data_IF_714959269141
#
_entry.id   IF_714959269141
#
_cell.length_a   1.000
_cell.length_b   1.000
_cell.length_c   1.000
_cell.angle_alpha   90.00
_cell.angle_beta   90.00
_cell.angle_gamma   90.00
#
_symmetry.space_group_name_H-M   'P 1'
#
loop_
_entity.id
_entity.type
_entity.pdbx_description
1 polymer ?
#
# COMPACT_ATOMS: atom_id res chain seq x y z
N UNK A 1 18.05 17.86 18.64
CA UNK A 1 17.37 17.00 17.79
C UNK A 1 17.15 17.60 16.62
N UNK A 2 17.88 17.25 15.57
CA UNK A 2 17.94 17.78 13.97
C UNK A 2 16.92 17.31 13.23
N UNK A 3 15.95 18.51 12.64
CA UNK A 3 15.07 18.01 12.07
C UNK A 3 15.26 17.25 10.90
N UNK A 4 14.03 16.16 10.61
CA UNK A 4 13.72 15.12 9.98
C UNK A 4 13.56 15.26 8.64
N UNK A 5 13.63 16.54 7.81
CA UNK A 5 13.61 17.15 6.72
C UNK A 5 14.98 17.67 6.28
N UNK A 6 15.31 18.31 7.01
CA UNK A 6 16.79 18.97 7.05
C UNK A 6 17.86 17.73 6.93
N UNK A 7 17.77 17.02 7.88
CA UNK A 7 19.08 15.64 7.96
C UNK A 7 18.56 14.71 6.61
N UNK A 8 17.38 15.01 5.84
CA UNK A 8 16.50 13.82 4.84
C UNK A 8 17.46 14.74 3.37
N UNK A 9 17.46 15.98 3.41
CA UNK A 9 18.30 16.62 2.48
C UNK A 9 19.23 16.78 2.12
N UNK A 10 20.20 16.83 3.80
CA UNK A 10 21.44 16.77 3.75
C UNK A 10 22.04 15.08 2.90
N UNK A 11 21.26 14.17 3.69
CA UNK A 11 21.57 13.00 2.95
C UNK A 11 21.80 12.82 1.81
N UNK A 12 20.52 13.56 0.81
CA UNK A 12 20.18 13.25 -0.55
C UNK A 12 21.59 13.85 -1.26
N UNK A 13 22.30 15.11 -0.26
CA UNK A 13 23.54 15.99 -1.01
C UNK A 13 24.73 14.84 -1.07
N UNK A 14 24.57 14.19 0.03
CA UNK A 14 25.87 13.57 0.50
C UNK A 14 25.65 12.13 0.13
N UNK A 15 24.85 11.41 -0.16
CA UNK A 15 24.14 10.31 -1.18
C UNK A 15 24.99 9.88 -2.24
N UNK A 16 25.88 9.20 -2.90
CA UNK A 16 26.75 9.04 -4.12
C UNK A 16 27.15 7.71 -4.17
N UNK A 17 26.88 7.33 -5.30
CA UNK A 17 27.07 6.04 -5.86
C UNK A 17 28.60 5.24 -5.28
N UNK A 18 28.40 4.51 -4.20
CA UNK A 18 30.13 3.97 -4.10
C UNK A 18 30.34 4.21 -2.64
N UNK A 19 29.61 5.33 -1.83
CA UNK A 19 30.00 6.06 -0.56
C UNK A 19 29.53 4.91 0.42
N UNK A 20 30.48 4.57 1.55
CA UNK A 20 29.96 3.50 2.05
C UNK A 20 29.39 3.70 3.77
N UNK A 21 28.32 2.92 4.26
CA UNK A 21 27.68 3.99 5.17
C UNK A 21 27.94 4.14 6.44
N UNK A 22 29.29 4.29 7.09
CA UNK A 22 29.82 4.50 7.78
C UNK A 22 30.54 6.28 7.48
N UNK A 23 31.02 6.30 6.55
CA UNK A 23 31.23 7.48 5.39
C UNK A 23 30.27 8.45 5.64
N UNK A 24 29.11 8.16 5.34
CA UNK A 24 27.72 8.79 4.42
C UNK A 24 27.28 9.39 6.54
N UNK A 25 27.24 8.33 7.48
CA UNK A 25 26.84 8.87 8.82
C UNK A 25 27.79 9.87 9.33
N UNK A 26 28.98 9.81 9.18
CA UNK A 26 30.35 10.56 9.89
C UNK A 26 29.95 12.05 8.82
N UNK A 27 29.84 12.31 8.05
CA UNK A 27 29.29 12.91 7.08
C UNK A 27 28.33 14.20 7.53
N UNK A 28 27.51 13.12 7.15
CA UNK A 28 25.65 14.17 7.67
C UNK A 28 26.11 14.62 9.30
N UNK A 29 27.06 13.76 10.01
CA UNK A 29 27.20 13.94 12.02
C UNK A 29 28.26 15.55 11.40
N UNK A 30 29.01 15.95 10.32
CA UNK A 30 29.78 17.08 10.22
C UNK A 30 29.16 18.12 10.30
N UNK A 31 28.07 18.07 9.21
CA UNK A 31 26.81 18.88 9.10
C UNK A 31 25.98 19.00 10.22
N UNK A 32 25.76 17.95 10.93
CA UNK A 32 24.89 17.94 11.95
C UNK A 32 25.22 17.45 13.00
N UNK A 33 25.95 18.11 13.88
CA UNK A 33 26.88 17.33 15.05
C UNK A 33 25.82 16.61 16.16
N UNK A 34 24.43 17.62 16.41
CA UNK A 34 23.87 16.56 17.45
C UNK A 34 22.78 15.28 16.95
N UNK A 35 22.88 14.95 15.30
CA UNK A 35 22.21 14.37 14.94
C UNK A 35 22.54 12.86 15.57
N UNK A 36 21.31 12.02 16.03
CA UNK A 36 21.91 10.74 16.49
C UNK A 36 21.75 9.86 15.65
N UNK A 37 22.50 8.62 15.46
CA UNK A 37 22.28 7.40 14.54
C UNK A 37 20.58 6.73 13.82
N UNK A 38 19.99 7.42 15.06
CA UNK A 38 18.52 6.86 14.84
C UNK A 38 17.83 8.34 13.95
N UNK A 39 17.77 9.21 14.26
CA UNK A 39 17.40 10.56 13.66
C UNK A 39 18.02 10.28 12.20
N UNK A 40 19.42 9.84 12.41
CA UNK A 40 19.86 10.08 10.43
C UNK A 40 19.25 8.69 9.90
N UNK A 41 19.46 7.61 10.66
CA UNK A 41 18.28 6.55 9.83
C UNK A 41 16.66 6.63 9.67
N UNK A 42 16.06 7.31 10.33
CA UNK A 42 14.88 7.76 10.27
C UNK A 42 14.56 8.71 8.95
N UNK A 43 15.77 9.82 9.14
CA UNK A 43 15.44 11.02 8.01
C UNK A 43 16.13 10.18 6.68
N UNK A 44 16.60 9.10 6.67
CA UNK A 44 16.84 8.29 5.30
C UNK A 44 15.77 7.34 4.83
N UNK A 45 15.09 7.03 5.85
CA UNK A 45 13.81 6.23 5.50
C UNK A 45 12.58 7.18 5.05
N UNK A 46 12.70 8.77 5.67
CA UNK A 46 11.47 9.66 5.54
C UNK A 46 12.33 10.19 3.91
N UNK A 47 13.26 10.10 3.68
CA UNK A 47 14.14 10.73 2.72
C UNK A 47 13.83 9.58 1.61
N UNK A 48 13.15 8.49 1.66
CA UNK A 48 13.14 7.26 0.47
C UNK A 48 11.38 7.46 0.15
N UNK A 49 10.98 7.69 1.31
CA UNK A 49 9.13 7.27 1.63
C UNK A 49 8.38 9.14 1.09
N UNK A 50 9.07 9.55 1.66
CA UNK A 50 8.59 11.22 1.00
C UNK A 50 9.06 12.07 -0.37
N UNK A 51 9.91 11.68 -0.59
CA UNK A 51 10.44 11.98 -1.92
C UNK A 51 9.99 10.60 -2.57
N UNK A 52 8.50 10.37 -2.48
CA UNK A 52 7.69 10.10 -3.96
C UNK A 52 7.55 11.14 -5.24
N UNK A 53 8.92 11.14 -5.57
CA UNK A 53 8.87 11.52 -7.37
C UNK A 53 8.15 10.06 -7.90
N UNK A 54 7.06 9.92 -7.34
CA UNK A 54 6.28 8.72 -8.16
C UNK A 54 5.37 9.40 -9.16
N UNK A 55 5.63 9.64 -10.32
CA UNK A 55 4.87 9.78 -11.24
C UNK A 55 3.50 9.95 -11.46
N UNK A 56 3.08 11.38 -11.80
CA UNK A 56 1.60 12.20 -10.86
C UNK A 56 0.47 10.48 -11.92
N UNK A 57 0.86 10.30 -13.06
CA UNK A 57 -0.60 8.89 -13.98
C UNK A 57 0.66 7.73 -12.73
N UNK A 58 1.46 7.36 -12.49
CA UNK A 58 1.48 6.58 -11.28
C UNK A 58 1.05 6.21 -9.64
N UNK A 59 0.90 7.35 -9.78
CA UNK A 59 0.09 8.06 -8.51
C UNK A 59 -1.34 8.15 -8.30
N UNK A 60 -1.15 8.44 -9.75
CA UNK A 60 -3.43 8.55 -9.82
C UNK A 60 -3.83 7.06 -10.64
N UNK A 61 -2.91 6.08 -10.83
CA UNK A 61 -3.16 4.80 -11.14
C UNK A 61 -3.55 3.65 -9.64
N UNK A 62 -2.53 3.95 -8.89
CA UNK A 62 -2.69 3.06 -7.29
C UNK A 62 -3.97 3.82 -6.57
N UNK A 63 -4.26 4.94 -7.04
CA UNK A 63 -5.50 5.85 -6.36
C UNK A 63 -6.50 5.25 -6.69
N UNK A 64 -7.02 5.36 -7.95
CA UNK A 64 -8.08 4.40 -9.23
C UNK A 64 -8.08 3.34 -8.47
N UNK A 65 -7.23 2.18 -8.70
CA UNK A 65 -7.30 0.85 -8.21
C UNK A 65 -7.67 0.89 -6.52
N UNK A 66 -7.01 1.86 -5.68
CA UNK A 66 -7.45 1.43 -4.06
C UNK A 66 -8.82 2.59 -4.44
N UNK A 67 -9.84 2.56 -4.61
CA UNK A 67 -11.13 3.01 -5.32
C UNK A 67 -11.62 2.16 -5.85
N UNK A 68 -11.66 1.15 -6.94
CA UNK A 68 -12.14 0.11 -7.54
C UNK A 68 -12.35 -1.18 -6.41
N UNK A 69 -10.87 -1.37 -5.39
CA UNK A 69 -11.24 -2.52 -5.27
C UNK A 69 -11.97 -2.21 -2.76
N UNK A 70 -11.97 -0.75 -3.15
CA UNK A 70 -12.62 -0.39 -1.85
C UNK A 70 -14.47 -0.17 -2.41
N UNK A 71 -14.55 -0.30 -3.38
CA UNK A 71 -16.13 -0.18 -3.74
C UNK A 71 -16.48 -1.68 -4.62
N UNK A 72 -15.73 -2.76 -3.69
CA UNK A 72 -16.85 -4.31 -4.29
C UNK A 72 -18.00 -4.32 -3.43
N UNK A 73 -19.21 -4.06 -4.68
CA UNK A 73 -20.92 -4.09 -4.60
C UNK A 73 -21.32 -3.34 -3.29
N UNK A 74 -22.88 -2.86 -3.17
CA UNK A 74 -23.45 -3.33 -4.10
C UNK A 74 -24.11 -1.59 -4.57
N UNK A 75 -25.34 -1.67 -5.13
CA UNK A 75 -25.97 -2.19 -6.12
C UNK A 75 -26.83 -0.54 -7.00
N UNK A 76 -27.41 -1.12 -7.89
CA UNK A 76 -28.87 0.02 -8.28
C UNK A 76 -28.67 1.07 -9.32
N UNK A 77 -28.97 0.84 -10.63
CA UNK A 77 -30.01 0.99 -11.38
C UNK A 77 -29.88 0.55 -12.71
N UNK A 78 -31.32 0.06 -13.48
CA UNK A 78 -32.48 -0.69 -13.08
C UNK A 78 -32.63 -1.61 -13.77
N UNK A 79 -33.78 -2.56 -13.10
CA UNK A 79 -34.10 -3.55 -13.09
C UNK A 79 -35.29 -4.23 -14.37
N UNK A 80 -34.40 -4.38 -15.60
CA UNK A 80 -35.82 -4.67 -16.54
C UNK A 80 -35.25 -5.65 -17.37
N UNK A 81 -35.24 -7.29 -16.51
CA UNK A 81 -34.91 -8.24 -17.03
C UNK A 81 -35.85 -9.09 -16.02
N UNK A 82 -36.60 -9.61 -15.31
CA UNK A 82 -37.52 -10.34 -14.24
C UNK A 82 -38.19 -11.27 -14.76
N UNK A 83 -37.64 -12.18 -15.81
CA UNK A 83 -38.13 -13.15 -16.36
C UNK A 83 -37.68 -14.49 -14.88
N UNK A 84 -38.13 -15.38 -14.59
CA UNK A 84 -39.23 -14.88 -14.24
C UNK A 84 -39.99 -16.17 -13.71
N UNK A 85 -41.02 -16.50 -12.32
CA UNK A 85 -41.14 -17.38 -11.52
C UNK A 85 -42.03 -18.43 -12.58
N UNK A 86 -41.40 -19.24 -12.44
CA UNK A 86 -41.99 -21.02 -13.18
C UNK A 86 -41.01 -21.89 -13.08
N UNK A 87 -41.89 -22.70 -12.21
CA UNK A 87 -41.53 -23.61 -12.03
C UNK A 87 -39.96 -24.62 -11.90
N UNK A 88 -39.37 -25.46 -11.11
CA UNK A 88 -40.30 -26.99 -10.81
C UNK A 88 -39.74 -27.34 -9.20
N UNK A 89 -40.56 -26.71 -8.35
CA UNK A 89 -40.27 -27.29 -7.00
C UNK A 89 -41.50 -28.69 -6.51
N UNK A 90 -41.04 -29.32 -7.45
CA UNK A 90 -41.89 -30.76 -7.52
C UNK A 90 -41.09 -31.86 -8.18
N UNK A 91 -40.48 -32.94 -7.55
CA UNK A 91 -40.18 -33.75 -7.82
C UNK A 91 -39.33 -34.53 -6.79
N UNK A 92 -39.58 -35.30 -5.84
CA UNK A 92 -39.06 -36.58 -5.09
C UNK A 92 -37.70 -36.51 -4.79
N UNK A 93 -37.49 -36.63 -3.56
CA UNK A 93 -37.76 -37.79 -2.12
C UNK A 93 -37.61 -39.14 -3.16
N UNK A 94 -36.31 -39.68 -3.15
CA UNK A 94 -35.54 -40.49 -3.25
C UNK A 94 -34.29 -40.21 -3.52
N UNK A 95 -33.44 -41.04 -2.60
CA UNK A 95 -33.63 -41.11 -1.14
C UNK A 95 -32.28 -42.70 -1.01
N UNK A 96 -31.51 -41.75 0.00
CA UNK A 96 -30.58 -41.91 0.82
C UNK A 96 -30.26 -42.66 1.73
N UNK A 97 -29.82 -44.09 1.46
CA UNK A 97 -29.85 -45.28 2.51
C UNK A 97 -28.63 -44.91 3.81
N UNK A 98 -29.03 -45.15 5.20
CA UNK A 98 -30.07 -46.52 5.55
C UNK A 98 -29.78 -47.19 6.67
N UNK A 99 -30.67 -47.50 7.67
CA UNK A 99 -30.53 -48.52 8.40
C UNK A 99 -31.37 -49.30 8.92
N UNK A 100 -31.41 -50.86 8.21
CA UNK A 100 -32.19 -51.80 9.52
C UNK A 100 -31.49 -53.22 9.07
N UNK A 101 -30.21 -53.95 9.69
CA UNK A 101 -30.82 -55.33 10.16
C UNK A 101 -30.47 -55.54 11.44
#
# INVERSE_FOLDING_TARGET
MSDIQVLAATLRKLAKPGIKRKDLIAAVRNEHPDATNKEIVRAAFYALTHDADADPEQTHHLHAFALTERAGDEEDVPLTERLGKKERRKERELGSQGHHR
#
